data_IF_689905406445
#
_entry.id   IF_689905406445
#
_cell.length_a   1.000
_cell.length_b   1.000
_cell.length_c   1.000
_cell.angle_alpha   90.00
_cell.angle_beta   90.00
_cell.angle_gamma   90.00
#
_symmetry.space_group_name_H-M   'P 1'
#
loop_
_entity.id
_entity.type
_entity.pdbx_description
1 polymer ?
#
# COMPACT_ATOMS: atom_id res chain seq x y z
N UNK A 1 47.57 24.31 -22.41
CA UNK A 1 47.06 25.73 -21.58
C UNK A 1 45.33 26.34 -21.81
N UNK A 2 45.01 26.42 -20.44
CA UNK A 2 43.88 27.39 -20.23
C UNK A 2 43.17 26.94 -18.96
N UNK A 3 43.63 27.76 -17.77
CA UNK A 3 43.06 28.39 -16.72
C UNK A 3 41.98 28.18 -16.21
N UNK A 4 42.34 27.60 -15.06
CA UNK A 4 41.59 27.98 -13.71
C UNK A 4 40.32 29.60 -13.69
N UNK A 5 39.16 29.19 -13.22
CA UNK A 5 38.59 30.07 -12.56
C UNK A 5 37.84 29.56 -11.42
N UNK A 6 38.15 29.71 -10.58
CA UNK A 6 37.95 29.54 -8.83
C UNK A 6 36.50 30.60 -8.96
N UNK A 7 35.64 29.97 -8.62
CA UNK A 7 34.23 31.23 -7.90
C UNK A 7 34.12 30.55 -6.24
N UNK A 8 33.99 31.61 -5.81
CA UNK A 8 33.97 31.41 -4.24
C UNK A 8 33.10 32.26 -4.12
N UNK A 9 31.74 32.22 -3.49
CA UNK A 9 30.72 33.37 -2.63
C UNK A 9 29.77 32.23 -1.81
N UNK A 10 29.17 31.99 -0.95
CA UNK A 10 29.09 33.15 0.15
C UNK A 10 28.48 32.66 1.30
N UNK A 11 28.33 32.31 2.57
CA UNK A 11 27.30 31.78 3.65
C UNK A 11 26.58 32.62 4.15
N UNK A 12 25.34 32.39 3.39
CA UNK A 12 24.31 33.30 4.11
C UNK A 12 23.26 32.71 5.31
N UNK A 13 23.89 32.94 6.38
CA UNK A 13 23.30 31.99 8.09
C UNK A 13 21.99 33.16 8.43
N UNK A 14 20.67 32.37 8.59
CA UNK A 14 19.61 33.19 8.63
C UNK A 14 19.16 31.92 9.89
N UNK A 15 19.72 32.59 11.26
CA UNK A 15 19.01 32.20 11.99
C UNK A 15 17.93 32.92 12.47
N UNK A 16 16.53 32.09 12.72
CA UNK A 16 15.57 31.77 12.83
C UNK A 16 14.90 31.40 14.09
N UNK A 17 15.00 32.40 15.07
CA UNK A 17 14.03 32.05 16.61
C UNK A 17 12.95 31.48 16.32
N UNK A 18 12.71 30.74 17.29
CA UNK A 18 11.17 30.60 17.51
C UNK A 18 10.53 30.43 18.89
N UNK A 19 9.87 30.82 19.30
CA UNK A 19 9.44 31.25 20.49
C UNK A 19 8.60 30.20 20.93
N UNK A 20 9.34 28.98 22.45
CA UNK A 20 8.60 28.23 23.17
C UNK A 20 7.39 29.00 23.71
N UNK A 21 6.10 28.30 23.68
CA UNK A 21 4.82 29.29 24.63
C UNK A 21 4.19 27.68 25.53
N UNK A 22 4.36 27.41 26.64
CA UNK A 22 4.47 26.37 27.69
C UNK A 22 2.88 26.66 28.54
N UNK A 23 2.41 26.03 28.85
CA UNK A 23 1.91 25.19 29.42
C UNK A 23 0.17 25.26 29.54
N UNK A 24 -0.52 24.11 29.78
CA UNK A 24 -2.07 24.35 29.99
C UNK A 24 -2.39 22.67 30.29
N UNK A 25 -2.36 22.51 31.62
CA UNK A 25 -2.60 21.79 32.40
C UNK A 25 -4.27 21.68 32.60
N UNK A 26 -5.00 20.69 32.33
CA UNK A 26 -6.21 20.45 32.63
C UNK A 26 -6.72 19.03 33.28
N UNK A 27 -6.77 18.79 34.25
CA UNK A 27 -7.47 17.34 35.17
C UNK A 27 -8.84 17.16 35.26
N UNK A 28 -9.27 15.93 35.48
CA UNK A 28 -10.84 15.39 35.78
C UNK A 28 -11.56 14.82 34.82
N UNK A 29 -12.34 14.07 34.52
CA UNK A 29 -12.95 13.16 35.69
C UNK A 29 -13.40 11.93 35.02
N UNK A 30 -12.85 10.76 35.43
CA UNK A 30 -14.03 9.93 35.31
C UNK A 30 -15.59 9.88 35.82
N UNK A 31 -16.30 9.19 35.58
CA UNK A 31 -16.18 8.05 36.14
C UNK A 31 -17.10 6.56 35.00
N UNK A 32 -16.77 5.06 35.46
CA UNK A 32 -17.50 4.06 34.89
C UNK A 32 -18.43 3.96 35.56
N UNK A 33 -19.61 3.15 35.48
CA UNK A 33 -19.88 2.07 35.70
C UNK A 33 -20.41 0.43 34.66
N UNK A 34 -19.73 -0.26 35.11
CA UNK A 34 -20.15 -2.00 34.95
C UNK A 34 -21.24 -2.60 35.87
N UNK A 35 -21.61 -3.09 35.56
CA UNK A 35 -22.54 -4.16 34.88
C UNK A 35 -24.16 -4.33 34.94
N UNK A 36 -24.65 -4.89 34.27
CA UNK A 36 -25.92 -5.66 34.57
C UNK A 36 -25.89 -6.85 33.45
N UNK A 37 -25.79 -8.47 33.23
CA UNK A 37 -26.44 -9.56 33.23
C UNK A 37 -28.02 -9.42 33.03
N UNK A 38 -28.23 -10.00 31.49
CA UNK A 38 -29.31 -11.07 31.94
C UNK A 38 -29.72 -11.63 30.31
N UNK A 39 -29.16 -12.89 30.09
CA UNK A 39 -29.97 -14.24 30.20
C UNK A 39 -31.20 -14.59 29.71
N UNK A 40 -31.29 -15.46 28.47
CA UNK A 40 -32.51 -16.51 28.39
C UNK A 40 -33.08 -16.03 26.77
N UNK A 41 -33.42 -16.60 26.02
CA UNK A 41 -33.62 -18.37 26.00
C UNK A 41 -34.10 -18.35 24.29
N UNK A 42 -33.78 -19.27 24.18
CA UNK A 42 -33.91 -19.68 22.62
C UNK A 42 -35.17 -21.02 22.82
N UNK A 43 -36.19 -20.91 21.51
CA UNK A 43 -36.60 -22.18 21.39
C UNK A 43 -36.45 -22.32 19.92
N UNK A 44 -36.27 -23.25 19.31
CA UNK A 44 -36.04 -24.54 18.37
C UNK A 44 -37.50 -24.59 17.39
N UNK A 45 -36.09 -24.84 16.39
CA UNK A 45 -36.93 -25.56 14.78
C UNK A 45 -38.56 -25.93 14.83
N UNK A 46 -38.24 -24.87 13.29
CA UNK A 46 -39.07 -25.56 12.14
C UNK A 46 -38.53 -25.64 10.88
N UNK A 47 -37.90 -26.87 10.56
CA UNK A 47 -37.96 -27.45 8.43
C UNK A 47 -38.78 -27.07 7.61
N UNK A 48 -39.43 -26.20 6.70
CA UNK A 48 -39.65 -26.93 6.02
C UNK A 48 -39.22 -26.89 4.28
N UNK A 49 -39.15 -28.38 4.14
CA UNK A 49 -38.59 -28.89 2.54
C UNK A 49 -39.55 -28.19 1.57
N UNK A 50 -38.95 -27.71 0.83
CA UNK A 50 -39.68 -27.28 -0.25
C UNK A 50 -38.16 -27.22 -1.73
N UNK A 51 -38.75 -28.40 -2.22
CA UNK A 51 -38.50 -28.67 -3.75
C UNK A 51 -37.96 -27.51 -4.95
N UNK A 52 -36.73 -28.43 -4.87
CA UNK A 52 -35.70 -27.90 -6.13
C UNK A 52 -36.80 -27.54 -7.49
N UNK A 53 -36.86 -25.96 -7.67
CA UNK A 53 -36.99 -25.53 -9.11
C UNK A 53 -35.55 -25.68 -9.77
N UNK A 54 -34.98 -26.30 -10.61
CA UNK A 54 -33.94 -25.66 -11.40
C UNK A 54 -34.67 -24.69 -12.61
N UNK A 55 -34.30 -23.56 -12.25
CA UNK A 55 -34.42 -22.83 -13.56
C UNK A 55 -33.30 -21.93 -13.56
N UNK A 56 -31.89 -22.58 -14.39
CA UNK A 56 -31.18 -21.93 -15.21
C UNK A 56 -31.30 -20.89 -15.59
N UNK A 57 -31.58 -19.50 -15.03
CA UNK A 57 -31.02 -18.31 -15.21
C UNK A 57 -29.51 -17.58 -14.82
N UNK A 58 -28.72 -17.59 -15.93
CA UNK A 58 -27.29 -17.15 -15.39
C UNK A 58 -26.96 -16.22 -14.59
N UNK A 59 -26.82 -16.56 -13.34
CA UNK A 59 -26.57 -15.29 -12.29
C UNK A 59 -25.46 -14.29 -12.74
N UNK A 60 -25.91 -13.36 -12.84
CA UNK A 60 -24.28 -12.46 -13.00
C UNK A 60 -23.45 -12.81 -12.05
N UNK A 61 -22.26 -13.52 -12.79
CA UNK A 61 -20.44 -13.66 -11.52
C UNK A 61 -20.80 -12.21 -11.11
N UNK A 62 -20.94 -12.02 -9.64
CA UNK A 62 -20.30 -10.59 -9.07
C UNK A 62 -18.92 -10.84 -8.93
N UNK A 63 -18.58 -10.41 -10.18
CA UNK A 63 -16.68 -10.34 -10.27
C UNK A 63 -16.40 -9.78 -8.80
N UNK A 64 -15.61 -10.52 -7.85
CA UNK A 64 -15.04 -9.93 -6.40
C UNK A 64 -13.85 -9.21 -6.94
N UNK A 65 -13.19 -8.29 -6.36
CA UNK A 65 -11.77 -8.08 -6.98
C UNK A 65 -10.75 -8.38 -7.07
N UNK A 66 -10.84 -9.88 -6.41
CA UNK A 66 -9.89 -10.76 -5.97
C UNK A 66 -9.68 -11.23 -7.37
N UNK A 67 -11.36 -12.17 -7.85
CA UNK A 67 -11.25 -12.57 -9.02
C UNK A 67 -10.73 -11.57 -10.39
N UNK A 68 -11.00 -10.31 -10.85
CA UNK A 68 -10.63 -9.38 -11.47
C UNK A 68 -9.23 -9.17 -11.62
N UNK A 69 -8.17 -9.12 -10.47
CA UNK A 69 -6.96 -9.07 -9.88
C UNK A 69 -5.70 -10.46 -10.22
N UNK A 70 -6.54 -11.22 -10.10
CA UNK A 70 -5.97 -12.73 -10.54
C UNK A 70 -5.85 -12.69 -11.79
N UNK A 71 -6.60 -12.56 -12.81
CA UNK A 71 -6.81 -12.35 -14.09
C UNK A 71 -5.26 -11.34 -14.61
N UNK A 72 -5.50 -10.28 -13.72
CA UNK A 72 -4.63 -8.96 -14.36
C UNK A 72 -3.37 -9.58 -13.89
N UNK A 73 -3.10 -10.20 -12.69
CA UNK A 73 -1.65 -10.76 -12.57
C UNK A 73 -1.40 -11.70 -13.67
N UNK A 74 -2.57 -12.59 -14.22
CA UNK A 74 -1.79 -13.69 -15.47
C UNK A 74 -1.22 -12.38 -16.70
N UNK A 75 -1.63 -11.46 -16.64
CA UNK A 75 -1.44 -10.61 -17.39
C UNK A 75 -0.10 -10.00 -17.60
N UNK A 76 0.13 -9.52 -16.09
CA UNK A 76 1.60 -8.66 -15.21
C UNK A 76 2.23 -10.09 -15.81
N UNK A 77 2.44 -11.48 -15.09
CA UNK A 77 3.25 -12.24 -15.11
C UNK A 77 3.63 -12.98 -16.77
N UNK A 78 2.16 -12.89 -17.72
CA UNK A 78 2.71 -12.84 -19.31
C UNK A 78 3.88 -11.37 -20.28
N UNK A 79 4.03 -10.64 -18.84
CA UNK A 79 4.62 -9.71 -19.77
C UNK A 79 4.31 -8.40 -20.35
N UNK A 80 2.56 -8.56 -20.40
CA UNK A 80 1.79 -8.00 -21.11
C UNK A 80 1.00 -6.40 -20.37
N UNK A 81 2.12 -5.98 -19.64
CA UNK A 81 1.92 -5.04 -18.85
C UNK A 81 1.14 -3.53 -19.18
N UNK A 82 1.33 -3.32 -21.00
CA UNK A 82 0.27 -2.61 -21.16
C UNK A 82 -1.22 -2.89 -21.24
N UNK A 83 -1.55 -4.13 -21.72
CA UNK A 83 -3.02 -4.46 -21.39
C UNK A 83 -3.30 -4.62 -19.71
N UNK A 84 -2.48 -5.36 -18.75
CA UNK A 84 -2.62 -5.18 -17.25
C UNK A 84 -2.96 -3.86 -16.51
N UNK A 85 -2.21 -2.47 -17.20
CA UNK A 85 -2.53 -1.34 -16.85
C UNK A 85 -3.61 -1.17 -17.17
N UNK A 86 -4.70 -1.09 -18.44
CA UNK A 86 -5.79 -1.05 -18.93
C UNK A 86 -6.53 -1.28 -18.02
N UNK A 87 -6.57 -2.48 -17.49
CA UNK A 87 -7.54 -3.38 -16.74
C UNK A 87 -7.16 -2.45 -15.04
N UNK A 88 -6.56 -2.59 -15.03
CA UNK A 88 -5.66 -2.10 -13.74
C UNK A 88 -6.65 -0.66 -13.14
N UNK A 89 -6.31 0.29 -14.39
CA UNK A 89 -7.12 1.56 -14.77
C UNK A 89 -8.70 1.74 -14.49
N UNK A 90 -9.29 0.74 -14.68
CA UNK A 90 -10.67 0.15 -15.00
C UNK A 90 -11.34 -0.23 -13.36
N UNK A 91 -10.11 -1.01 -12.62
CA UNK A 91 -10.43 -2.04 -11.58
C UNK A 91 -9.72 -0.30 -10.62
N UNK A 92 -9.43 0.20 -10.29
CA UNK A 92 -8.95 1.12 -9.84
C UNK A 92 -10.58 2.38 -10.24
N UNK A 93 -11.12 2.18 -10.80
CA UNK A 93 -12.56 3.80 -10.73
C UNK A 93 -13.55 2.91 -10.06
N UNK A 94 -13.43 0.91 -10.51
CA UNK A 94 -14.79 0.06 -9.91
C UNK A 94 -14.16 0.04 -8.31
N UNK A 95 -12.74 -0.15 -7.89
CA UNK A 95 -12.59 0.05 -6.43
C UNK A 95 -11.29 0.77 -6.12
N UNK A 96 -12.05 1.95 -5.82
CA UNK A 96 -11.17 3.65 -5.71
C UNK A 96 -10.26 3.52 -4.46
N UNK A 97 -10.30 2.58 -3.14
CA UNK A 97 -9.77 2.90 -2.43
C UNK A 97 -9.12 1.17 -2.03
N UNK A 98 -8.72 0.36 -2.75
CA UNK A 98 -7.76 -1.14 -3.01
C UNK A 98 -6.43 -1.03 -2.47
N UNK A 99 -5.82 -1.29 -1.90
CA UNK A 99 -4.51 -1.08 -1.47
C UNK A 99 -3.46 -1.63 -2.88
N UNK A 100 -4.36 -3.23 -3.35
CA UNK A 100 -3.70 -4.14 -4.02
C UNK A 100 -3.57 -3.61 -5.37
N UNK A 101 -4.94 -3.20 -5.62
CA UNK A 101 -5.11 -2.08 -7.11
C UNK A 101 -4.27 -1.36 -7.29
N UNK A 102 -3.75 -0.75 -6.27
CA UNK A 102 -2.81 0.35 -6.47
C UNK A 102 -1.26 0.24 -6.65
N UNK A 103 -1.31 -0.93 -5.40
CA UNK A 103 0.02 -1.70 -5.64
C UNK A 103 0.11 -2.39 -7.01
N UNK A 104 -0.64 -2.91 -7.67
CA UNK A 104 -0.53 -3.42 -8.97
C UNK A 104 -0.23 -2.40 -10.30
N UNK A 105 -0.81 -1.19 -9.89
CA UNK A 105 -0.70 -0.18 -11.25
C UNK A 105 0.55 0.53 -10.39
N UNK A 106 1.51 0.59 -9.52
CA UNK A 106 2.77 0.99 -9.22
C UNK A 106 3.85 0.31 -9.93
N UNK A 107 3.32 -1.58 -10.01
CA UNK A 107 4.08 -2.43 -10.32
C UNK A 107 4.28 -2.11 -11.91
N UNK A 108 3.01 -2.29 -12.43
CA UNK A 108 2.94 -2.30 -13.75
C UNK A 108 3.23 -0.79 -14.59
N UNK A 109 2.55 0.08 -13.76
CA UNK A 109 3.56 1.15 -14.73
C UNK A 109 5.46 1.59 -14.38
N UNK A 110 6.14 0.85 -13.13
CA UNK A 110 7.61 0.59 -13.27
C UNK A 110 7.68 -0.33 -13.53
N UNK A 111 7.32 -1.47 -14.58
CA UNK A 111 7.66 -2.06 -15.53
C UNK A 111 7.59 -1.54 -16.86
N UNK A 112 6.60 -0.69 -17.11
CA UNK A 112 6.83 0.41 -18.58
C UNK A 112 7.40 1.80 -18.10
N UNK A 113 8.40 1.76 -17.54
CA UNK A 113 9.44 2.74 -16.24
C UNK A 113 8.98 3.84 -16.37
N UNK A 114 7.59 4.31 -16.71
CA UNK A 114 6.67 5.00 -16.13
C UNK A 114 6.84 5.52 -14.69
N UNK A 115 8.14 5.92 -13.79
CA UNK A 115 8.29 6.44 -12.53
C UNK A 115 7.84 7.01 -11.61
N UNK A 116 7.42 8.03 -12.42
CA UNK A 116 6.65 8.95 -11.69
C UNK A 116 4.90 8.85 -11.23
N UNK A 117 4.69 8.06 -12.40
CA UNK A 117 3.23 7.57 -11.98
C UNK A 117 3.11 6.45 -11.16
N UNK A 118 4.47 5.55 -11.19
CA UNK A 118 4.76 4.07 -10.08
C UNK A 118 4.67 4.24 -8.95
N UNK A 119 5.42 5.85 -8.41
CA UNK A 119 5.45 6.33 -6.95
C UNK A 119 4.33 6.91 -6.62
N UNK A 120 3.49 7.71 -7.48
CA UNK A 120 2.14 8.40 -6.94
C UNK A 120 1.19 7.07 -6.65
N UNK A 121 0.90 6.01 -7.22
CA UNK A 121 0.39 4.38 -7.10
C UNK A 121 0.82 3.92 -5.88
N UNK A 122 1.96 3.59 -5.63
CA UNK A 122 2.66 3.10 -4.49
C UNK A 122 2.82 3.81 -3.17
N UNK A 123 2.41 5.41 -3.36
CA UNK A 123 2.11 6.22 -2.40
C UNK A 123 0.79 6.24 -1.92
N UNK A 124 -0.19 5.82 -2.99
CA UNK A 124 -1.72 5.94 -2.36
C UNK A 124 -1.97 4.69 -2.01
N UNK A 125 -1.24 3.28 -2.62
CA UNK A 125 -1.45 2.13 -1.35
C UNK A 125 -1.12 2.36 -0.57
N UNK A 126 0.32 3.20 0.32
CA UNK A 126 0.42 3.07 1.46
C UNK A 126 0.05 3.81 1.96
N UNK A 127 -0.93 5.06 1.81
CA UNK A 127 -1.98 5.62 2.15
C UNK A 127 -3.20 4.65 2.86
N UNK A 128 -3.51 3.89 1.67
CA UNK A 128 -4.71 2.92 1.96
C UNK A 128 -4.25 2.19 3.12
N UNK A 129 -3.47 1.30 2.91
CA UNK A 129 -2.63 0.13 4.20
C UNK A 129 -1.36 0.62 4.25
N UNK A 130 -0.87 1.32 5.06
CA UNK A 130 -0.13 1.29 5.60
C UNK A 130 1.45 0.05 5.68
N UNK A 131 1.07 -1.00 6.16
CA UNK A 131 1.40 -1.98 6.51
C UNK A 131 1.71 -3.20 5.09
N UNK A 132 1.09 -2.39 3.84
CA UNK A 132 0.99 -3.37 2.62
C UNK A 132 2.59 -3.68 2.41
N UNK A 133 2.72 -5.20 2.50
CA UNK A 133 4.25 -5.57 2.28
C UNK A 133 4.60 -5.18 0.58
N UNK A 134 3.66 -5.86 -0.30
CA UNK A 134 4.48 -5.33 -1.54
C UNK A 134 4.29 -4.00 -2.07
N UNK A 135 3.37 -3.39 -1.43
CA UNK A 135 3.66 -1.78 -1.71
C UNK A 135 5.25 -1.29 -1.31
N UNK A 136 4.96 -1.53 -0.23
CA UNK A 136 6.82 -1.30 0.73
C UNK A 136 7.39 -1.45 -0.43
N UNK A 137 7.60 -2.56 -0.74
CA UNK A 137 9.16 -3.77 -1.37
C UNK A 137 8.96 -2.88 -2.65
N UNK A 138 7.84 -2.69 -3.53
CA UNK A 138 8.14 -1.88 -5.18
C UNK A 138 8.36 -0.81 -4.80
N UNK A 139 8.11 -0.31 -3.99
CA UNK A 139 8.25 1.23 -4.13
C UNK A 139 9.63 1.57 -3.38
N UNK A 140 10.14 0.21 -2.11
CA UNK A 140 12.14 0.50 -1.96
C UNK A 140 12.62 0.15 -3.51
N UNK A 141 12.33 -0.58 -4.56
CA UNK A 141 12.87 -1.33 -5.80
C UNK A 141 12.73 -0.22 -6.62
N UNK A 142 11.40 1.24 -6.53
CA UNK A 142 11.52 1.95 -7.43
C UNK A 142 12.74 3.08 -6.97
N UNK A 143 12.79 2.99 -5.28
CA UNK A 143 13.78 4.02 -4.72
C UNK A 143 14.97 3.65 -5.30
N UNK A 144 15.83 2.34 -5.04
CA UNK A 144 16.99 1.71 -6.23
C UNK A 144 17.07 2.28 -7.30
N UNK A 145 15.98 2.50 -8.54
CA UNK A 145 16.30 2.42 -9.75
C UNK A 145 16.52 4.01 -9.81
N UNK A 146 16.14 4.75 -8.98
CA UNK A 146 15.74 6.03 -8.74
C UNK A 146 17.28 6.77 -7.72
N UNK A 147 17.65 5.81 -7.53
CA UNK A 147 19.15 6.28 -6.62
C UNK A 147 18.91 6.25 -4.86
N UNK A 148 17.74 6.49 -4.57
CA UNK A 148 17.14 6.96 -3.22
C UNK A 148 17.51 5.99 -2.37
N UNK A 149 18.40 5.13 -2.15
CA UNK A 149 18.87 4.61 -1.41
C UNK A 149 18.43 4.41 -0.18
N UNK A 150 18.93 5.73 0.99
CA UNK A 150 18.11 5.79 2.15
C UNK A 150 16.66 5.83 2.15
N UNK A 151 15.39 5.73 0.86
CA UNK A 151 13.94 5.85 1.04
C UNK A 151 13.66 4.44 1.10
N UNK A 152 14.71 3.50 0.03
CA UNK A 152 14.60 2.05 0.31
C UNK A 152 14.82 1.67 1.17
N UNK A 153 15.71 1.77 2.23
CA UNK A 153 16.38 1.46 3.78
C UNK A 153 15.25 1.58 4.45
N UNK A 154 14.82 2.86 4.00
CA UNK A 154 13.50 3.08 5.29
C UNK A 154 12.33 2.16 4.93
N UNK A 155 11.85 1.75 3.77
CA UNK A 155 10.60 0.58 3.71
C UNK A 155 11.39 -0.28 3.88
N UNK A 156 12.24 -1.17 3.50
CA UNK A 156 12.65 -2.30 4.26
C UNK A 156 12.76 -2.23 5.75
N UNK A 157 13.08 -1.89 6.79
CA UNK A 157 13.05 -1.18 8.23
C UNK A 157 11.26 -1.49 8.63
N UNK A 158 10.73 -0.67 8.05
CA UNK A 158 9.35 -0.82 7.83
C UNK A 158 9.23 -2.62 7.63
N UNK A 159 9.52 -2.99 6.80
CA UNK A 159 9.08 -4.76 6.27
C UNK A 159 9.29 -5.35 7.31
N UNK A 160 10.52 -5.21 7.85
CA UNK A 160 11.31 -6.00 9.07
C UNK A 160 10.67 -6.32 10.11
N UNK A 161 10.00 -4.41 10.59
CA UNK A 161 9.25 -4.38 11.66
C UNK A 161 7.64 -5.09 11.53
N UNK A 162 6.80 -5.48 9.99
CA UNK A 162 5.75 -6.15 10.18
C UNK A 162 5.72 -7.34 9.63
N UNK A 163 6.76 -8.41 9.46
CA UNK A 163 7.21 -9.48 8.86
C UNK A 163 8.22 -10.19 9.56
N UNK A 164 9.32 -9.38 9.92
CA UNK A 164 10.25 -9.94 10.36
C UNK A 164 11.99 -9.68 8.77
N UNK A 165 12.57 -11.03 9.30
CA UNK A 165 13.70 -10.82 8.02
C UNK A 165 13.47 -12.05 7.10
N UNK A 166 12.62 -12.63 7.69
CA UNK A 166 12.12 -14.33 6.46
C UNK A 166 11.41 -14.27 5.44
N UNK A 167 10.50 -13.26 5.77
CA UNK A 167 9.42 -13.12 4.82
C UNK A 167 10.03 -12.31 3.21
N UNK A 168 8.98 -12.77 2.14
CA UNK A 168 10.59 -12.70 0.59
C UNK A 168 10.24 -11.12 0.88
N UNK A 169 9.12 -10.34 0.81
CA UNK A 169 9.22 -9.04 0.55
C UNK A 169 10.59 -8.23 1.20
N UNK A 170 11.09 -8.84 2.74
CA UNK A 170 12.58 -8.19 3.29
C UNK A 170 13.73 -8.83 2.46
N UNK A 171 13.70 -10.11 2.06
CA UNK A 171 14.30 -11.01 1.27
C UNK A 171 14.87 -10.39 -0.28
N UNK A 172 14.08 -9.81 -0.64
CA UNK A 172 13.88 -9.33 -2.02
C UNK A 172 14.61 -8.00 -2.00
N UNK A 173 13.95 -7.23 -1.05
CA UNK A 173 14.04 -5.49 -1.05
C UNK A 173 15.50 -5.93 -0.61
N UNK A 174 16.31 -6.52 0.52
CA UNK A 174 17.58 -6.64 0.93
C UNK A 174 18.62 -6.96 -0.18
N UNK A 175 17.81 -7.89 -1.01
CA UNK A 175 18.73 -8.37 -1.96
C UNK A 175 19.45 -6.96 -3.06
N UNK A 176 17.82 -6.44 -3.09
CA UNK A 176 17.82 -5.47 -4.24
C UNK A 176 18.94 -4.02 -3.77
N UNK A 177 18.79 -3.74 -2.41
CA UNK A 177 19.85 -2.66 -2.27
C UNK A 177 21.21 -3.06 -1.92
N UNK A 178 20.93 -4.54 -1.87
CA UNK A 178 22.94 -4.92 -1.66
C UNK A 178 23.20 -5.63 -2.42
N UNK A 179 22.92 -5.45 -3.65
CA UNK A 179 23.50 -5.21 -5.34
C UNK A 179 23.85 -3.70 -5.96
N UNK A 180 24.22 -2.77 -5.19
CA UNK A 180 24.57 -1.84 -5.93
C UNK A 180 25.70 -1.32 -4.46
#
# INVERSE_FOLDING_TARGET
MFTKRLSIATLLTASLLFPQSAIGAGSRNDPTPSPEEESQSQPAATTPTTKSNSSTTPTPTIKTVNSELSAIRVLINSGKYTTALTSLKSADKSYPNNADVNNLLGYTSRMLKQYSQAGTYYTKALKIDPKHLGALEYQGELFMTLKKTSSAKSNLAKIKTICGTSCEEYIDLKKAIGNK
#
